data_IF_566143143957
#
_entry.id   IF_566143143957
#
_cell.length_a   1.000
_cell.length_b   1.000
_cell.length_c   1.000
_cell.angle_alpha   90.00
_cell.angle_beta   90.00
_cell.angle_gamma   90.00
#
_symmetry.space_group_name_H-M   'P 1'
#
loop_
_entity.id
_entity.type
_entity.pdbx_description
1 polymer ?
#
# COMPACT_ATOMS: atom_id res chain seq x y z
N UNK A 1 8.19 -14.45 7.22
CA UNK A 1 8.35 -14.38 5.92
C UNK A 1 8.55 -13.22 5.46
N UNK A 2 10.04 -12.60 5.03
CA UNK A 2 10.72 -11.15 5.23
C UNK A 2 9.95 -10.62 3.49
N UNK A 3 9.62 -11.51 2.31
CA UNK A 3 8.68 -11.15 1.45
C UNK A 3 7.51 -10.81 1.41
N UNK A 4 6.33 -11.70 2.43
CA UNK A 4 5.18 -11.58 3.06
C UNK A 4 5.06 -10.12 3.84
N UNK A 5 6.18 -9.56 4.29
CA UNK A 5 6.02 -8.20 5.41
C UNK A 5 6.11 -7.12 4.62
N UNK A 6 7.04 -7.12 3.55
CA UNK A 6 7.23 -6.11 2.81
C UNK A 6 5.55 -5.69 1.75
N UNK A 7 5.35 -6.65 1.17
CA UNK A 7 3.99 -7.26 0.95
C UNK A 7 2.72 -5.91 1.72
N UNK A 8 2.94 -6.88 2.51
CA UNK A 8 1.55 -6.21 3.66
C UNK A 8 2.04 -5.28 4.09
N UNK A 9 2.97 -4.42 4.06
CA UNK A 9 3.50 -2.64 4.60
C UNK A 9 3.28 -2.01 3.58
N UNK A 10 3.07 -2.49 2.07
CA UNK A 10 2.56 -1.74 1.03
C UNK A 10 1.31 -1.72 0.50
N UNK A 11 0.64 -3.24 0.95
CA UNK A 11 -0.57 -2.99 0.88
C UNK A 11 -1.52 -2.09 2.36
N UNK A 12 -1.27 -2.16 3.76
CA UNK A 12 -1.56 -1.62 4.06
C UNK A 12 -1.09 -0.23 4.44
N UNK A 13 -0.10 0.29 3.74
CA UNK A 13 -0.17 1.72 3.39
C UNK A 13 -1.00 2.42 2.22
N UNK A 14 -1.48 1.52 1.08
CA UNK A 14 -2.24 1.99 0.26
C UNK A 14 -3.31 1.97 0.77
N UNK A 15 -3.64 0.89 1.47
CA UNK A 15 -5.36 0.75 2.08
C UNK A 15 -5.28 2.17 3.01
N UNK A 16 -4.48 2.24 3.85
CA UNK A 16 -4.81 3.67 4.70
C UNK A 16 -4.85 4.60 4.36
N UNK A 17 -3.81 4.82 2.87
CA UNK A 17 -3.54 6.18 2.51
C UNK A 17 -5.08 6.51 1.85
N UNK A 18 -5.55 5.67 1.14
CA UNK A 18 -7.12 5.90 0.42
C UNK A 18 -8.01 5.91 1.38
N UNK A 19 -7.89 6.06 3.09
CA UNK A 19 -8.95 6.02 3.74
C UNK A 19 -9.93 5.12 4.04
N UNK A 20 -9.38 3.89 3.32
CA UNK A 20 -10.00 2.70 2.96
C UNK A 20 -10.42 1.80 3.99
N UNK A 21 -11.91 2.09 4.72
CA UNK A 21 -12.19 1.31 5.87
C UNK A 21 -12.78 -0.36 5.20
N UNK A 22 -13.44 -1.06 5.98
CA UNK A 22 -14.04 -2.48 5.42
C UNK A 22 -14.55 -2.36 4.32
N UNK A 23 -15.51 -1.07 4.21
CA UNK A 23 -16.69 -1.17 3.62
C UNK A 23 -16.32 0.06 2.26
N UNK A 24 -15.05 -0.20 2.04
CA UNK A 24 -14.85 0.49 0.36
C UNK A 24 -14.48 -0.80 -0.39
N UNK A 25 -15.10 -0.60 -1.78
CA UNK A 25 -14.78 -1.54 -2.74
C UNK A 25 -13.04 -1.31 -3.52
N UNK A 26 -12.53 -1.74 -2.34
CA UNK A 26 -10.62 -1.28 -3.33
C UNK A 26 -10.01 -2.92 -3.59
N UNK A 27 -9.30 -3.01 -4.32
CA UNK A 27 -8.44 -4.21 -4.47
C UNK A 27 -7.17 -4.20 -4.07
N UNK A 28 -6.02 -5.04 -4.31
CA UNK A 28 -4.91 -4.44 -4.11
C UNK A 28 -4.04 -6.10 -4.48
N UNK A 29 -2.82 -6.01 -5.00
CA UNK A 29 -2.45 -6.97 -5.46
C UNK A 29 -0.72 -7.00 -5.70
N UNK A 30 0.27 -7.35 -4.83
CA UNK A 30 1.54 -7.62 -4.66
C UNK A 30 2.50 -8.16 -5.40
N UNK A 31 3.26 -8.66 -6.02
CA UNK A 31 4.59 -9.23 -6.13
C UNK A 31 6.03 -8.92 -6.09
N UNK A 32 6.73 -9.80 -4.91
CA UNK A 32 7.92 -9.56 -4.87
C UNK A 32 8.73 -10.10 -6.30
N UNK A 33 9.77 -9.36 -7.42
CA UNK A 33 10.26 -10.38 -7.82
C UNK A 33 11.87 -9.64 -8.16
N UNK A 34 12.48 -10.60 -7.98
CA UNK A 34 14.16 -9.95 -8.31
C UNK A 34 14.54 -8.66 -7.37
N UNK A 35 14.08 -8.42 -6.41
CA UNK A 35 14.34 -7.57 -5.50
C UNK A 35 13.35 -6.01 -5.99
N UNK A 36 12.43 -6.07 -6.55
CA UNK A 36 11.55 -5.43 -7.30
C UNK A 36 10.21 -5.40 -6.82
N UNK A 37 9.47 -5.17 -5.94
CA UNK A 37 8.25 -4.98 -5.42
C UNK A 37 7.11 -4.08 -6.47
N UNK A 38 6.13 -4.97 -6.23
CA UNK A 38 4.77 -4.58 -7.71
C UNK A 38 3.95 -4.23 -6.86
N UNK A 39 2.92 -3.07 -7.08
CA UNK A 39 2.35 -2.67 -6.66
C UNK A 39 1.01 -2.38 -7.21
N UNK A 40 -0.03 -3.19 -7.68
CA UNK A 40 -1.52 -3.01 -8.22
C UNK A 40 -2.22 -2.55 -7.10
N UNK A 41 -2.96 -1.17 -7.40
CA UNK A 41 -3.85 -1.08 -6.25
C UNK A 41 -5.20 -0.75 -7.61
N UNK A 42 -6.52 -0.80 -6.88
CA UNK A 42 -7.79 -0.69 -7.45
C UNK A 42 -8.74 -0.26 -7.00
N UNK A 43 -9.58 0.73 -7.22
CA UNK A 43 -11.06 0.99 -6.82
C UNK A 43 -12.11 1.34 -7.70
N UNK A 44 -13.39 0.42 -7.02
CA UNK A 44 -14.86 0.18 -7.97
C UNK A 44 -15.69 0.93 -7.63
N UNK A 45 -16.68 1.18 -8.36
CA UNK A 45 -17.85 1.76 -7.98
C UNK A 45 -18.97 0.51 -7.15
N UNK A 46 -19.89 0.61 -6.13
CA UNK A 46 -20.33 -0.84 -5.92
C UNK A 46 -20.88 -1.60 -7.20
N UNK A 47 -21.14 -0.92 -8.24
CA UNK A 47 -22.18 -1.81 -8.97
C UNK A 47 -20.77 -2.01 -10.09
N UNK A 48 -19.68 -1.67 -9.81
CA UNK A 48 -18.43 -2.08 -10.81
C UNK A 48 -18.78 -1.18 -12.18
N UNK A 49 -19.36 -0.39 -12.49
CA UNK A 49 -19.61 0.06 -13.64
C UNK A 49 -18.15 1.20 -13.70
N UNK A 50 -17.74 1.84 -12.86
CA UNK A 50 -16.91 2.76 -12.66
C UNK A 50 -15.21 2.03 -11.79
N UNK A 51 -14.19 1.79 -12.48
CA UNK A 51 -12.99 1.22 -12.23
C UNK A 51 -12.18 2.70 -12.45
N UNK A 52 -10.98 2.21 -11.52
CA UNK A 52 -9.55 3.24 -11.46
C UNK A 52 -8.68 2.27 -11.10
N UNK A 53 -7.29 1.50 -11.79
CA UNK A 53 -6.66 0.76 -10.87
C UNK A 53 -5.64 1.01 -12.06
N UNK A 54 -4.18 1.47 -11.08
CA UNK A 54 -2.64 1.58 -11.24
C UNK A 54 -2.10 0.48 -10.61
N UNK A 55 -0.88 0.68 -12.10
CA UNK A 55 -0.03 -0.49 -11.18
C UNK A 55 1.65 0.63 -10.85
N UNK A 56 2.46 0.37 -9.90
CA UNK A 56 3.76 1.27 -9.50
C UNK A 56 4.89 -0.48 -9.09
N UNK A 57 6.04 0.24 -9.40
CA UNK A 57 7.25 -0.67 -8.63
C UNK A 57 7.93 0.20 -8.10
N UNK A 58 8.97 -0.31 -6.86
CA UNK A 58 9.91 0.56 -6.32
C UNK A 58 10.69 -0.99 -5.81
N UNK A 59 12.32 -0.35 -5.93
CA UNK A 59 13.52 -0.97 -5.70
C UNK A 59 13.22 -1.43 -4.03
N UNK A 60 13.33 -2.86 -3.63
CA UNK A 60 12.99 -3.23 -2.00
C UNK A 60 14.20 -3.76 -1.65
N UNK A 61 15.50 -3.98 -2.92
CA UNK A 61 16.73 -4.64 -2.41
C UNK A 61 17.80 -3.78 -1.22
N UNK A 62 17.54 -4.11 -0.08
CA UNK A 62 18.74 -3.40 0.72
C UNK A 62 19.60 -3.90 1.83
N UNK A 63 20.39 -3.61 1.84
CA UNK A 63 21.35 -4.69 2.62
C UNK A 63 21.37 -3.83 4.46
N UNK A 64 21.12 -4.59 4.99
CA UNK A 64 21.25 -4.59 6.68
C UNK A 64 22.22 -3.57 7.19
N UNK A 65 23.39 -3.57 6.54
CA UNK A 65 24.34 -2.76 7.07
C UNK A 65 24.40 -0.97 6.40
N UNK A 66 22.98 -0.93 6.51
CA UNK A 66 22.46 0.62 6.08
C UNK A 66 22.08 1.59 6.86
N UNK A 67 21.92 0.60 8.25
CA UNK A 67 20.84 1.01 9.06
C UNK A 67 21.80 1.82 10.08
N UNK A 68 21.66 2.82 10.40
CA UNK A 68 22.26 3.69 11.33
C UNK A 68 21.53 4.09 12.67
N UNK A 69 21.67 3.69 13.49
CA UNK A 69 21.89 3.61 14.69
C UNK A 69 19.94 3.22 15.82
N UNK A 70 19.81 3.22 16.51
CA UNK A 70 19.06 2.14 17.36
C UNK A 70 17.85 3.36 17.59
N UNK A 71 16.51 3.02 16.89
CA UNK A 71 15.03 3.65 16.90
C UNK A 71 14.20 2.24 17.16
N UNK A 72 14.11 1.87 18.74
CA UNK A 72 13.79 0.60 19.33
C UNK A 72 11.95 0.91 18.65
N UNK A 73 11.70 1.76 18.27
CA UNK A 73 10.38 1.62 17.96
C UNK A 73 9.29 2.09 16.90
N UNK A 74 10.03 2.11 16.03
CA UNK A 74 9.39 2.23 14.61
C UNK A 74 8.70 1.26 13.84
N UNK A 75 7.32 1.65 13.84
CA UNK A 75 6.57 0.40 13.50
C UNK A 75 5.83 1.10 12.12
N UNK A 76 5.81 0.37 11.13
CA UNK A 76 5.72 0.67 9.58
C UNK A 76 4.13 0.24 9.51
N UNK A 77 3.51 1.09 9.19
CA UNK A 77 1.65 0.53 9.45
C UNK A 77 1.40 -0.50 10.48
N UNK A 78 1.50 -0.14 11.71
CA UNK A 78 1.28 -1.08 12.87
C UNK A 78 2.37 -2.31 12.65
N UNK A 79 3.13 -2.94 11.92
CA UNK A 79 4.19 -3.81 11.64
C UNK A 79 5.49 -3.56 11.95
N UNK A 80 5.87 -4.57 13.45
CA UNK A 80 7.30 -4.45 13.29
C UNK A 80 8.36 -5.87 13.09
N UNK A 81 8.93 -5.65 12.31
CA UNK A 81 9.79 -6.74 11.58
C UNK A 81 11.50 -6.61 11.15
N UNK A 82 11.60 -7.01 12.72
CA UNK A 82 13.42 -5.98 12.80
C UNK A 82 14.16 -7.17 11.63
N UNK A 83 13.86 -8.53 11.10
CA UNK A 83 15.13 -8.74 10.50
C UNK A 83 15.22 -8.24 8.99
N UNK A 84 13.84 -7.51 8.55
CA UNK A 84 13.74 -7.22 7.47
C UNK A 84 14.75 -5.69 7.36
N UNK A 85 15.52 -4.81 6.95
CA UNK A 85 15.95 -3.92 6.21
C UNK A 85 14.85 -2.31 6.63
N UNK A 86 15.43 -1.47 7.47
CA UNK A 86 14.41 -0.35 7.38
C UNK A 86 14.23 0.55 6.06
N UNK A 87 15.02 0.57 5.50
CA UNK A 87 14.81 1.50 4.24
C UNK A 87 14.08 0.10 3.19
N UNK A 88 13.91 -1.04 3.13
CA UNK A 88 13.03 -1.91 2.50
C UNK A 88 11.98 -1.38 2.92
N UNK A 89 11.96 -1.56 4.29
CA UNK A 89 10.40 -1.56 4.86
C UNK A 89 9.71 -0.05 4.60
N UNK A 90 10.30 1.13 4.32
CA UNK A 90 9.82 2.42 3.93
C UNK A 90 9.67 2.94 2.57
N UNK A 91 10.68 1.84 1.43
CA UNK A 91 10.38 1.60 0.35
C UNK A 91 9.38 1.05 0.35
N UNK A 92 8.85 0.15 1.01
CA UNK A 92 7.70 -0.57 0.46
C UNK A 92 6.25 0.53 0.99
N UNK A 93 6.65 0.74 2.04
CA UNK A 93 5.24 2.01 2.65
C UNK A 93 4.86 3.14 1.39
N UNK A 94 6.24 3.76 1.15
CA UNK A 94 5.84 4.95 0.22
C UNK A 94 5.28 3.94 -1.44
N UNK A 95 6.12 3.09 -1.80
CA UNK A 95 5.12 2.71 -2.85
C UNK A 95 3.87 2.44 -3.08
N UNK A 96 2.64 2.05 -1.66
CA UNK A 96 2.03 1.81 -1.17
C UNK A 96 1.08 3.40 -1.10
N UNK A 97 1.67 4.18 -0.29
CA UNK A 97 0.96 5.94 -0.60
C UNK A 97 1.24 6.27 -2.04
N UNK A 98 2.40 6.09 -2.53
CA UNK A 98 2.35 6.75 -4.32
C UNK A 98 1.35 6.24 -4.78
N UNK A 99 1.12 4.75 -5.20
CA UNK A 99 -0.11 4.00 -5.63
C UNK A 99 -1.24 4.92 -5.25
N UNK A 100 -1.40 5.25 -3.90
CA UNK A 100 -3.10 5.50 -3.30
C UNK A 100 -3.22 7.04 -4.33
N UNK A 101 -1.76 7.78 -3.56
CA UNK A 101 -2.15 9.37 -4.25
C UNK A 101 -2.12 9.13 -5.87
N UNK A 102 -1.60 7.95 -6.80
CA UNK A 102 -1.98 8.36 -7.73
C UNK A 102 -3.53 8.32 -8.54
N UNK A 103 -4.19 7.32 -7.98
CA UNK A 103 -5.74 6.73 -7.66
C UNK A 103 -6.86 8.22 -7.54
N UNK A 104 -5.91 8.69 -6.42
CA UNK A 104 -6.65 10.08 -5.51
C UNK A 104 -6.40 11.00 -6.64
N UNK A 105 -5.42 11.40 -7.34
CA UNK A 105 -5.20 12.31 -8.43
C UNK A 105 -6.26 11.89 -9.76
N UNK A 106 -6.41 10.68 -9.82
CA UNK A 106 -7.24 10.04 -11.06
C UNK A 106 -8.61 9.68 -11.10
N UNK A 107 -9.25 10.53 -9.20
CA UNK A 107 -10.76 10.95 -9.27
C UNK A 107 -11.16 9.52 -8.45
N UNK A 108 -10.56 8.73 -7.58
CA UNK A 108 -11.35 7.54 -6.94
C UNK A 108 -11.13 8.47 -5.43
N UNK A 109 -11.61 9.57 -4.93
CA UNK A 109 -12.12 9.92 -4.02
C UNK A 109 -13.45 9.78 -4.36
N UNK A 110 -14.23 10.53 -5.36
CA UNK A 110 -15.50 10.39 -5.91
C UNK A 110 -15.95 9.34 -5.51
N UNK A 111 -15.37 8.17 -6.69
CA UNK A 111 -16.25 6.97 -6.38
C UNK A 111 -16.30 6.14 -4.47
N UNK A 112 -15.23 5.97 -4.31
CA UNK A 112 -15.05 5.96 -2.71
C UNK A 112 -16.00 6.92 -1.94
N UNK A 113 -16.02 7.60 -2.09
CA UNK A 113 -17.02 8.92 -1.06
C UNK A 113 -18.69 8.07 -1.46
N UNK A 114 -19.28 7.93 -3.18
CA UNK A 114 -20.32 7.44 -3.27
C UNK A 114 -20.30 6.01 -2.71
N UNK A 115 -19.35 5.15 -2.65
CA UNK A 115 -19.50 3.94 -2.05
C UNK A 115 -19.84 4.23 -0.83
N UNK A 116 -19.31 4.40 0.02
CA UNK A 116 -19.20 5.32 2.26
C UNK A 116 -21.07 5.44 2.00
N UNK A 117 -21.40 6.39 0.96
CA UNK A 117 -22.67 6.75 1.44
C UNK A 117 -23.81 6.20 1.06
N UNK A 118 -23.57 5.51 0.19
CA UNK A 118 -24.56 4.05 0.00
C UNK A 118 -24.45 3.11 0.98
N UNK A 119 -22.95 2.66 1.62
CA UNK A 119 -22.93 1.21 2.15
C UNK A 119 -23.75 2.14 3.90
N UNK A 120 -23.80 2.92 4.01
CA UNK A 120 -24.24 3.21 5.46
C UNK A 120 -25.89 3.43 5.34
N UNK A 121 -26.46 3.42 4.10
CA UNK A 121 -28.09 3.94 3.89
C UNK A 121 -28.46 2.21 3.63
#
# INVERSE_FOLDING_TARGET
DEETVLRCITERAFMKHLEGGCSVPVAVSTLLKDGQLYLTGAVYSLDGSDALQETMQKNVNFSLENEDGPDDNLQHVGITARSVPRLAQEAAERLGQEVADLLLSKGAKQILSVARQLSSA
#
